data_IF_747319911293
#
_entry.id   IF_747319911293
#
_cell.length_a   1.000
_cell.length_b   1.000
_cell.length_c   1.000
_cell.angle_alpha   90.00
_cell.angle_beta   90.00
_cell.angle_gamma   90.00
#
_symmetry.space_group_name_H-M   'P 1'
#
loop_
_entity.id
_entity.type
_entity.pdbx_description
1 polymer ?
#
# COMPACT_ATOMS: atom_id res chain seq x y z
N UNK A 1 -18.65 22.84 43.50
CA UNK A 1 -18.00 23.69 42.42
C UNK A 1 -16.94 22.67 42.20
N UNK A 2 -17.10 21.76 41.09
CA UNK A 2 -15.77 20.60 40.67
C UNK A 2 -16.32 20.73 39.37
N UNK A 3 -15.62 21.52 38.71
CA UNK A 3 -15.99 21.47 36.72
C UNK A 3 -14.89 20.87 36.30
N UNK A 4 -14.49 19.96 34.98
CA UNK A 4 -14.40 19.36 33.78
C UNK A 4 -13.29 19.00 34.16
N UNK A 5 -13.47 17.79 34.05
CA UNK A 5 -11.95 16.93 33.25
C UNK A 5 -12.45 16.01 32.35
N UNK A 6 -13.48 16.35 30.58
CA UNK A 6 -13.84 15.63 30.01
C UNK A 6 -12.90 15.62 28.44
N UNK A 7 -11.53 16.30 28.65
CA UNK A 7 -11.00 16.35 27.41
C UNK A 7 -9.97 15.66 27.26
N UNK A 8 -9.79 14.94 27.83
CA UNK A 8 -8.32 14.17 28.05
C UNK A 8 -7.92 12.69 27.84
N UNK A 9 -9.44 12.11 27.30
CA UNK A 9 -9.28 10.54 27.29
C UNK A 9 -9.70 10.42 26.23
N UNK A 10 -9.75 10.98 24.80
CA UNK A 10 -10.00 10.79 23.33
C UNK A 10 -8.78 10.33 22.61
N UNK A 11 -7.81 10.19 22.82
CA UNK A 11 -6.19 10.20 22.41
C UNK A 11 -5.60 9.23 22.70
N UNK A 12 -5.74 8.19 23.21
CA UNK A 12 -4.94 7.00 23.30
C UNK A 12 -5.66 6.14 22.35
N UNK A 13 -5.16 6.35 20.58
CA UNK A 13 -4.93 4.95 20.42
C UNK A 13 -3.87 4.49 20.53
N UNK A 14 -4.40 3.05 20.74
CA UNK A 14 -3.25 2.15 21.27
C UNK A 14 -2.77 1.93 19.56
N UNK A 15 -1.57 2.08 19.61
CA UNK A 15 -0.33 1.99 18.49
C UNK A 15 -0.03 0.83 18.63
N UNK A 16 -0.87 -0.50 19.21
CA UNK A 16 -0.38 -1.70 18.54
C UNK A 16 0.66 -2.04 17.90
N UNK A 17 2.10 -1.62 18.46
CA UNK A 17 3.16 -2.35 17.55
C UNK A 17 3.04 -3.55 17.32
N UNK A 18 3.15 -3.75 15.62
CA UNK A 18 2.98 -5.08 15.15
C UNK A 18 4.13 -5.37 15.10
N UNK A 19 4.14 -6.37 16.14
CA UNK A 19 4.96 -7.66 16.29
C UNK A 19 5.74 -8.43 15.16
N UNK A 20 6.10 -8.40 13.84
CA UNK A 20 6.81 -9.40 13.18
C UNK A 20 6.00 -10.34 12.61
N UNK A 21 5.13 -9.93 12.61
CA UNK A 21 4.11 -11.20 11.27
C UNK A 21 4.39 -10.62 9.86
N UNK A 22 5.43 -11.32 9.18
CA UNK A 22 5.36 -11.28 7.93
C UNK A 22 4.32 -11.16 7.24
N UNK A 23 3.57 -9.64 6.28
CA UNK A 23 2.53 -9.37 5.88
C UNK A 23 2.31 -10.64 4.99
N UNK A 24 1.65 -10.85 4.34
CA UNK A 24 1.36 -11.72 3.39
C UNK A 24 1.10 -10.81 2.10
N UNK A 25 1.51 -11.93 1.17
CA UNK A 25 1.25 -11.16 -0.09
C UNK A 25 -0.67 -10.64 -0.65
N UNK A 26 -1.44 -11.54 -0.55
CA UNK A 26 -2.78 -10.91 -0.26
C UNK A 26 -3.03 -10.12 0.24
N UNK A 27 -2.55 -10.25 1.66
CA UNK A 27 -3.12 -8.59 2.31
C UNK A 27 -2.25 -7.45 1.66
N UNK A 28 -1.32 -7.72 1.45
CA UNK A 28 -0.25 -6.43 0.69
C UNK A 28 -1.38 -5.74 -0.90
N UNK A 29 -1.61 -6.97 -1.59
CA UNK A 29 -2.34 -6.67 -2.51
C UNK A 29 -4.04 -6.30 -2.46
N UNK A 30 -4.27 -6.03 -1.38
CA UNK A 30 -5.74 -5.82 -0.90
C UNK A 30 -5.39 -4.23 -0.62
N UNK A 31 -4.50 -3.84 0.45
CA UNK A 31 -3.55 -2.81 0.96
C UNK A 31 -4.06 -1.47 -0.14
N UNK A 32 -3.11 -2.14 -1.19
CA UNK A 32 -2.06 -1.28 -2.64
C UNK A 32 -3.59 -1.11 -3.32
N UNK A 33 -4.78 -2.44 -3.47
CA UNK A 33 -6.09 -1.44 -4.28
C UNK A 33 -6.69 -0.98 -3.43
N UNK A 34 -7.01 -0.86 -2.17
CA UNK A 34 -7.59 0.03 -1.52
C UNK A 34 -6.83 1.41 -1.70
N UNK A 35 -5.44 2.10 -1.81
CA UNK A 35 -5.20 3.14 -2.00
C UNK A 35 -5.42 3.59 -3.61
N UNK A 36 -4.94 2.80 -3.86
CA UNK A 36 -5.14 2.93 -5.96
C UNK A 36 -6.54 3.53 -6.01
N UNK A 37 -7.74 2.24 -5.46
CA UNK A 37 -9.19 2.81 -5.60
C UNK A 37 -9.37 4.20 -5.17
N UNK A 38 -8.76 4.77 -3.92
CA UNK A 38 -9.10 5.70 -3.18
C UNK A 38 -8.48 7.09 -3.83
N UNK A 39 -7.08 6.70 -4.95
CA UNK A 39 -6.50 7.97 -5.08
C UNK A 39 -6.94 8.49 -6.50
N UNK A 40 -8.08 7.82 -7.25
CA UNK A 40 -8.59 7.32 -8.93
C UNK A 40 -10.30 7.71 -8.35
N UNK A 41 -10.72 7.59 -7.13
CA UNK A 41 -11.90 7.50 -7.25
C UNK A 41 -12.97 8.43 -5.76
N UNK A 42 -11.87 8.72 -4.92
CA UNK A 42 -11.54 9.65 -3.54
C UNK A 42 -12.25 8.30 -2.67
N UNK A 43 -12.71 7.28 -2.22
CA UNK A 43 -12.97 6.18 -1.56
C UNK A 43 -13.20 5.00 -1.94
N UNK A 44 -12.97 4.20 -1.16
CA UNK A 44 -13.43 2.30 -1.53
C UNK A 44 -13.86 1.70 -0.85
N UNK A 45 -14.53 0.65 -1.68
CA UNK A 45 -15.61 0.42 -1.41
C UNK A 45 -15.70 -1.65 -1.24
N UNK A 46 -16.48 -2.45 -0.93
CA UNK A 46 -15.89 -4.10 -0.70
C UNK A 46 -16.26 -4.12 -2.43
N UNK A 47 -17.13 -3.83 -3.30
CA UNK A 47 -17.41 -3.87 -4.72
C UNK A 47 -16.12 -3.62 -5.44
N UNK A 48 -15.90 -2.29 -5.49
CA UNK A 48 -14.52 -1.98 -6.22
C UNK A 48 -13.54 -2.62 -5.99
N UNK A 49 -13.01 -2.81 -5.04
CA UNK A 49 -12.20 -3.73 -4.49
C UNK A 49 -12.16 -5.07 -4.75
N UNK A 50 -13.74 -5.81 -5.12
CA UNK A 50 -13.70 -6.87 -5.44
C UNK A 50 -13.23 -7.02 -7.59
N UNK A 51 -13.64 -6.11 -7.67
CA UNK A 51 -13.72 -6.09 -8.90
C UNK A 51 -12.25 -5.57 -9.51
N UNK A 52 -11.72 -5.33 -8.67
CA UNK A 52 -10.23 -4.41 -8.85
C UNK A 52 -9.24 -5.72 -8.86
N UNK A 53 -9.86 -6.53 -7.79
CA UNK A 53 -8.98 -7.83 -7.53
C UNK A 53 -9.17 -9.01 -8.42
N UNK A 54 -10.23 -8.77 -9.08
CA UNK A 54 -11.22 -10.12 -9.59
C UNK A 54 -11.57 -11.45 -8.68
N UNK A 55 -11.66 -10.70 -7.43
CA UNK A 55 -12.30 -11.66 -6.31
C UNK A 55 -13.95 -11.25 -6.29
N UNK A 56 -14.61 -12.71 -5.20
CA UNK A 56 -15.93 -12.62 -5.31
C UNK A 56 -16.22 -11.39 -3.96
N UNK A 57 -17.10 -10.67 -3.75
CA UNK A 57 -17.42 -9.47 -3.29
C UNK A 57 -17.55 -10.27 -1.29
N UNK A 58 -18.09 -11.28 -1.28
CA UNK A 58 -18.16 -12.20 0.23
C UNK A 58 -16.59 -12.03 0.72
N UNK A 59 -15.10 -12.72 -0.34
CA UNK A 59 -14.15 -12.53 -0.33
C UNK A 59 -13.36 -11.03 -0.16
N UNK A 60 -13.69 -10.61 -0.18
CA UNK A 60 -13.19 -8.97 -0.07
C UNK A 60 -14.02 -8.57 0.93
N UNK A 61 -14.96 -8.82 1.38
CA UNK A 61 -15.90 -8.20 2.94
C UNK A 61 -15.17 -8.98 3.79
N UNK A 62 -14.70 -10.53 3.36
CA UNK A 62 -13.89 -11.05 4.55
C UNK A 62 -12.75 -10.51 4.89
N UNK A 63 -11.43 -10.06 3.92
CA UNK A 63 -10.24 -9.88 3.95
C UNK A 63 -10.20 -8.04 4.71
N UNK A 64 -11.17 -7.53 4.27
CA UNK A 64 -11.41 -5.93 4.67
C UNK A 64 -11.48 -6.19 6.11
N UNK A 65 -12.45 -7.30 6.56
CA UNK A 65 -12.78 -7.02 7.97
C UNK A 65 -11.69 -7.35 8.73
N UNK A 66 -10.88 -8.36 8.49
CA UNK A 66 -9.39 -8.91 8.93
C UNK A 66 -8.38 -7.57 9.03
N UNK A 67 -8.54 -6.87 7.54
CA UNK A 67 -7.46 -5.73 7.82
C UNK A 67 -8.02 -4.24 8.95
N UNK A 68 -9.20 -4.24 8.99
CA UNK A 68 -9.70 -3.52 9.77
C UNK A 68 -9.30 -3.62 11.27
N UNK A 69 -9.57 -5.13 11.14
CA UNK A 69 -9.00 -5.32 12.61
C UNK A 69 -7.58 -5.56 13.34
N UNK A 70 -6.94 -5.91 12.25
CA UNK A 70 -5.54 -5.32 12.27
C UNK A 70 -5.42 -3.85 11.74
N UNK A 71 -6.10 -2.74 11.95
CA UNK A 71 -5.73 -1.46 11.98
C UNK A 71 -5.27 -0.94 10.76
N UNK A 72 -5.41 -1.68 9.72
CA UNK A 72 -4.72 -1.20 8.74
C UNK A 72 -5.98 -0.57 7.89
N UNK A 73 -7.27 -0.82 7.43
CA UNK A 73 -8.25 -0.50 7.08
C UNK A 73 -9.11 0.12 8.28
N UNK A 74 -9.69 1.43 7.72
CA UNK A 74 -11.07 2.52 8.50
C UNK A 74 -12.21 2.60 7.65
N UNK A 75 -13.51 2.20 8.31
CA UNK A 75 -14.68 2.24 7.73
C UNK A 75 -15.41 2.90 8.25
N UNK A 76 -16.03 4.06 7.53
CA UNK A 76 -17.15 4.72 7.82
C UNK A 76 -18.44 4.21 7.13
N UNK A 77 -19.17 3.95 7.41
CA UNK A 77 -20.67 3.67 6.90
C UNK A 77 -20.01 2.92 6.20
N UNK A 78 -20.37 2.37 4.50
CA UNK A 78 -19.84 1.79 3.38
C UNK A 78 -18.32 1.84 2.63
N UNK A 79 -17.95 3.01 3.10
CA UNK A 79 -16.70 3.81 2.71
C UNK A 79 -15.42 3.44 3.20
N UNK A 80 -14.57 2.75 2.84
CA UNK A 80 -13.33 2.05 3.59
C UNK A 80 -11.63 3.38 3.15
N UNK A 81 -11.02 3.30 3.87
CA UNK A 81 -10.06 4.21 3.58
C UNK A 81 -9.13 3.35 4.13
N UNK A 82 -7.81 3.83 3.92
CA UNK A 82 -6.59 3.07 4.86
C UNK A 82 -5.85 4.02 6.12
N UNK A 83 -5.76 3.85 6.87
CA UNK A 83 -5.22 3.93 8.27
C UNK A 83 -3.86 4.65 7.51
N UNK A 84 -3.14 5.60 8.42
CA UNK A 84 -2.27 6.44 8.21
C UNK A 84 -0.93 4.86 7.99
N UNK A 85 -1.26 3.65 8.83
CA UNK A 85 -0.09 3.11 8.92
C UNK A 85 -0.72 1.71 7.91
N UNK A 86 -1.35 2.33 6.96
CA UNK A 86 -2.37 1.02 6.10
C UNK A 86 -1.51 2.03 4.69
N UNK A 87 -1.42 3.24 4.53
CA UNK A 87 -1.08 4.31 3.65
C UNK A 87 0.70 3.97 3.45
N UNK A 88 1.38 3.96 4.33
CA UNK A 88 2.83 3.65 4.48
C UNK A 88 3.04 3.03 4.20
N UNK A 89 1.97 1.22 4.34
CA UNK A 89 2.55 0.22 3.66
C UNK A 89 2.26 0.14 1.97
N UNK A 90 1.05 0.58 1.72
CA UNK A 90 0.13 0.70 0.48
C UNK A 90 1.49 1.89 -0.49
N UNK A 91 2.35 2.98 0.11
CA UNK A 91 3.49 3.55 -0.80
C UNK A 91 4.42 2.84 -0.69
N UNK A 92 5.12 1.97 0.52
CA UNK A 92 5.80 1.54 0.20
C UNK A 92 6.11 -0.32 -0.97
N UNK A 93 5.32 -0.75 -0.80
CA UNK A 93 4.91 -1.58 -1.97
C UNK A 93 4.80 -1.22 -3.50
N UNK A 94 3.95 -0.07 -3.75
CA UNK A 94 4.20 0.83 -4.50
C UNK A 94 5.22 1.69 -5.47
N UNK A 95 5.88 2.26 -4.08
CA UNK A 95 7.47 2.25 -4.56
C UNK A 95 8.15 0.93 -4.95
N UNK A 96 8.26 -0.02 -4.77
CA UNK A 96 8.37 -1.50 -5.08
C UNK A 96 8.72 -1.80 -5.99
N UNK A 97 6.63 -1.59 -6.31
CA UNK A 97 6.75 -2.22 -8.14
C UNK A 97 7.21 -0.92 -8.78
N UNK A 98 8.01 0.23 -9.00
CA UNK A 98 7.98 1.28 -9.54
C UNK A 98 9.20 1.00 -10.18
N UNK A 99 9.98 0.81 -8.95
CA UNK A 99 11.53 0.54 -8.89
C UNK A 99 11.88 -0.97 -9.85
N UNK A 100 10.82 -1.98 -9.64
CA UNK A 100 11.10 -2.71 -10.79
C UNK A 100 10.95 -2.41 -12.05
N UNK A 101 9.84 -1.80 -12.23
CA UNK A 101 9.26 -1.32 -13.73
C UNK A 101 10.80 -0.25 -13.82
N UNK A 102 11.20 0.28 -13.31
CA UNK A 102 12.36 1.11 -13.60
C UNK A 102 13.51 0.08 -13.95
N UNK A 103 13.46 -0.83 -13.21
CA UNK A 103 14.76 -1.29 -13.19
C UNK A 103 14.80 -2.63 -15.29
N UNK A 104 13.66 -2.82 -15.09
CA UNK A 104 13.39 -3.77 -15.79
C UNK A 104 13.09 -3.09 -17.46
N UNK A 105 12.78 -1.77 -17.20
CA UNK A 105 12.28 -1.30 -18.65
C UNK A 105 13.93 -0.67 -19.20
N UNK A 106 14.57 -0.29 -18.06
CA UNK A 106 15.56 1.14 -18.37
C UNK A 106 17.06 -0.22 -18.25
N UNK A 107 17.05 -1.14 -18.05
CA UNK A 107 17.87 -1.61 -18.14
C UNK A 107 18.24 -3.65 -18.53
N UNK A 108 17.16 -3.89 -18.58
CA UNK A 108 17.09 -5.11 -19.40
C UNK A 108 15.93 -5.13 -20.49
N UNK A 109 15.58 -3.71 -20.62
CA UNK A 109 14.62 -3.43 -22.14
C UNK A 109 13.28 -4.34 -22.47
N UNK A 110 12.71 -4.61 -21.16
CA UNK A 110 11.62 -5.27 -21.14
C UNK A 110 10.19 -4.48 -21.68
N UNK A 111 9.34 -4.44 -22.27
CA UNK A 111 8.30 -3.82 -23.12
C UNK A 111 7.93 -3.64 -22.12
N UNK A 112 6.88 -2.60 -22.48
CA UNK A 112 5.26 -1.99 -21.62
C UNK A 112 4.35 -3.10 -21.11
N UNK A 113 3.90 -3.72 -22.38
CA UNK A 113 3.21 -4.96 -22.16
C UNK A 113 3.37 -6.06 -21.35
N UNK A 114 4.79 -6.32 -20.83
CA UNK A 114 5.13 -7.58 -19.88
C UNK A 114 5.74 -6.60 -18.30
N UNK A 115 6.17 -5.53 -18.42
CA UNK A 115 6.93 -5.22 -16.94
C UNK A 115 5.93 -5.18 -15.61
N UNK A 116 4.76 -4.76 -16.21
CA UNK A 116 3.85 -4.58 -15.39
C UNK A 116 3.76 -5.95 -14.09
N UNK A 117 3.31 -7.17 -15.17
CA UNK A 117 3.11 -8.61 -14.87
C UNK A 117 4.72 -8.71 -13.95
N UNK A 118 5.70 -8.82 -14.54
CA UNK A 118 6.91 -9.36 -13.82
C UNK A 118 7.48 -8.04 -11.92
N UNK A 119 6.96 -6.93 -12.19
CA UNK A 119 6.96 -5.81 -11.06
C UNK A 119 6.21 -6.48 -10.18
N UNK A 120 4.71 -6.61 -10.40
CA UNK A 120 4.23 -7.29 -9.58
C UNK A 120 4.26 -8.83 -8.56
N UNK A 121 5.20 -9.41 -9.49
CA UNK A 121 5.83 -10.84 -8.71
C UNK A 121 6.75 -10.55 -8.09
N UNK A 122 7.73 -9.58 -8.36
CA UNK A 122 8.68 -9.21 -7.78
C UNK A 122 8.68 -8.25 -6.34
N UNK A 123 7.73 -7.57 -6.53
CA UNK A 123 7.40 -6.33 -5.29
C UNK A 123 7.29 -7.20 -4.02
N UNK A 124 6.38 -8.30 -4.32
CA UNK A 124 6.10 -9.15 -3.21
C UNK A 124 7.32 -10.13 -2.50
N UNK A 125 8.38 -10.56 -3.58
CA UNK A 125 9.19 -11.59 -2.66
C UNK A 125 10.59 -10.38 -2.36
N UNK A 126 10.87 -9.40 -3.07
CA UNK A 126 11.86 -8.40 -2.58
C UNK A 126 11.94 -8.08 -1.11
N UNK A 127 13.42 -8.17 -0.15
CA UNK A 127 13.06 -8.09 0.92
C UNK A 127 13.93 -6.90 1.02
N UNK A 128 14.14 -5.95 1.97
CA UNK A 128 14.34 -4.70 2.13
C UNK A 128 15.69 -4.16 1.44
N UNK A 129 16.98 -5.60 1.77
CA UNK A 129 18.08 -5.23 1.32
C UNK A 129 18.14 -5.14 -0.18
N UNK A 130 17.33 -6.00 -0.85
CA UNK A 130 17.23 -5.79 -2.48
C UNK A 130 16.98 -4.48 -2.55
N UNK A 131 15.78 -3.84 -2.38
CA UNK A 131 15.19 -2.75 -2.50
C UNK A 131 15.71 -1.56 -2.57
N UNK A 132 16.63 -1.66 -1.37
CA UNK A 132 17.64 -0.35 -0.86
C UNK A 132 18.90 -0.64 -1.86
N UNK A 133 19.40 -1.62 -2.36
CA UNK A 133 20.15 -1.83 -3.49
C UNK A 133 19.49 -1.58 -4.64
N UNK A 134 18.50 -2.00 -5.22
CA UNK A 134 17.87 -1.21 -6.53
C UNK A 134 18.11 -0.14 -6.35
N UNK A 135 17.07 0.72 -5.73
CA UNK A 135 17.31 2.17 -5.53
C UNK A 135 18.46 2.52 -5.61
N UNK A 136 19.19 2.16 -5.21
CA UNK A 136 20.68 2.95 -4.85
C UNK A 136 21.14 2.69 -6.37
N UNK A 137 21.28 1.75 -7.11
CA UNK A 137 21.89 0.95 -8.36
C UNK A 137 20.97 2.16 -9.18
N UNK A 138 19.34 2.45 -9.34
CA UNK A 138 19.16 3.32 -10.04
C UNK A 138 19.15 4.66 -9.89
N UNK A 139 20.19 5.20 -8.94
CA UNK A 139 20.24 6.77 -8.42
C UNK A 139 18.87 7.01 -8.15
N UNK A 140 17.97 6.37 -6.92
CA UNK A 140 17.15 7.05 -6.53
C UNK A 140 15.81 7.87 -7.27
N UNK A 141 15.30 7.09 -8.31
CA UNK A 141 14.68 7.75 -9.47
C UNK A 141 13.03 8.69 -8.35
N UNK A 142 12.64 9.53 -8.56
CA UNK A 142 11.38 10.33 -7.96
C UNK A 142 10.43 9.34 -9.02
N UNK A 143 10.41 9.42 -9.89
CA UNK A 143 9.11 8.57 -10.91
C UNK A 143 9.71 7.18 -11.27
N UNK A 144 8.56 6.68 -11.61
CA UNK A 144 8.64 5.40 -12.67
C UNK A 144 8.93 5.70 -14.10
N UNK A 145 9.30 4.99 -15.21
CA UNK A 145 9.03 5.76 -16.63
C UNK A 145 7.76 5.41 -16.89
N UNK A 146 6.58 5.07 -16.12
CA UNK A 146 4.94 6.00 -16.52
C UNK A 146 5.03 6.86 -15.88
N UNK A 147 5.89 7.87 -15.16
CA UNK A 147 5.07 8.56 -14.37
C UNK A 147 5.05 8.83 -13.14
N UNK A 148 5.01 7.54 -12.69
CA UNK A 148 3.81 7.20 -11.28
C UNK A 148 5.24 7.97 -9.90
N UNK A 149 4.68 8.52 -8.78
CA UNK A 149 5.89 8.52 -8.12
C UNK A 149 6.35 6.90 -7.05
N UNK A 150 7.48 7.34 -7.17
CA UNK A 150 8.33 6.70 -6.21
C UNK A 150 8.14 7.26 -5.00
N UNK A 151 7.31 6.53 -3.70
CA UNK A 151 7.08 7.87 -2.73
C UNK A 151 8.26 7.56 -1.60
N UNK A 152 8.90 6.28 -1.72
CA UNK A 152 10.17 6.14 -0.73
C UNK A 152 11.16 7.33 -1.50
N UNK A 153 11.14 8.00 -2.37
CA UNK A 153 12.34 9.03 -2.79
C UNK A 153 11.52 10.23 -2.87
N UNK A 154 10.77 10.37 -2.44
CA UNK A 154 9.75 11.95 -2.80
C UNK A 154 10.71 12.50 -2.27
N UNK A 155 11.05 12.30 -0.79
CA UNK A 155 11.57 13.73 -0.05
C UNK A 155 13.68 13.57 -0.24
N UNK A 156 14.03 12.82 -0.83
CA UNK A 156 15.09 12.42 -0.92
C UNK A 156 16.05 13.48 -1.95
N UNK A 157 16.87 14.29 -1.58
CA UNK A 157 17.46 15.63 -2.60
C UNK A 157 18.21 14.98 -3.86
#
# INVERSE_FOLDING_TARGET
MRLCNTEKERKRSVVRVYSGGQMTQNREDYIKAIFKIAEREGEASNQRIADSLGVSRASASEMVKKLIQEGFVVAEGRQLSLSAEGERIAKRILSRHRLWESFLMTKLQYEEAEVHEQAEQLEHISDEKLIERLNAYLHFPKTCPHGAIIYENEDKA
#
